data_IF_786359045391
#
_entry.id   IF_786359045391
#
_cell.length_a   1.000
_cell.length_b   1.000
_cell.length_c   1.000
_cell.angle_alpha   90.00
_cell.angle_beta   90.00
_cell.angle_gamma   90.00
#
_symmetry.space_group_name_H-M   'P 1'
#
loop_
_entity.id
_entity.type
_entity.pdbx_description
1 polymer ?
#
# COMPACT_ATOMS: atom_id res chain seq x y z
N UNK A 1 -3.12 15.19 -11.97
CA UNK A 1 -2.55 15.81 -10.72
C UNK A 1 -4.29 15.79 -9.86
N UNK A 2 -4.49 14.62 -9.47
CA UNK A 2 -5.34 14.80 -8.23
C UNK A 2 -5.97 15.99 -7.42
N UNK A 3 -7.19 16.80 -7.61
CA UNK A 3 -7.66 17.80 -6.93
C UNK A 3 -7.83 18.12 -5.43
N UNK A 4 -6.80 17.68 -4.58
CA UNK A 4 -7.22 17.00 -2.89
C UNK A 4 -8.33 18.61 -2.27
N UNK A 5 -8.92 19.21 -2.91
CA UNK A 5 -9.77 19.83 -2.73
C UNK A 5 -10.81 19.38 -2.46
N UNK A 6 -11.21 18.79 -3.72
CA UNK A 6 -12.17 17.63 -4.17
C UNK A 6 -12.20 16.88 -2.97
N UNK A 7 -11.33 15.79 -3.50
CA UNK A 7 -10.74 15.00 -2.44
C UNK A 7 -11.66 14.81 -0.93
N UNK A 8 -10.71 16.41 -0.33
CA UNK A 8 -11.10 16.59 1.00
C UNK A 8 -12.76 16.65 1.25
N UNK A 9 -13.34 16.90 0.59
CA UNK A 9 -15.17 17.06 0.73
C UNK A 9 -15.62 15.88 0.22
N UNK A 10 -15.00 14.84 -0.20
CA UNK A 10 -15.56 13.37 -0.13
C UNK A 10 -15.54 12.76 0.76
N UNK A 11 -14.28 13.21 2.12
CA UNK A 11 -14.35 12.58 3.32
C UNK A 11 -15.18 12.36 3.97
N UNK A 12 -15.64 11.20 4.41
CA UNK A 12 -16.71 10.68 5.40
C UNK A 12 -15.63 9.63 6.58
N UNK A 13 -15.56 10.00 7.67
CA UNK A 13 -14.46 9.10 8.52
C UNK A 13 -15.56 8.07 8.52
N UNK A 14 -17.01 7.68 8.48
CA UNK A 14 -17.79 6.81 9.24
C UNK A 14 -17.84 5.90 7.57
N UNK A 15 -18.22 6.49 6.58
CA UNK A 15 -18.39 6.05 5.00
C UNK A 15 -17.07 6.19 3.97
N UNK A 16 -16.18 5.82 3.76
CA UNK A 16 -14.88 5.48 2.86
C UNK A 16 -15.33 5.61 1.34
N UNK A 17 -16.73 4.83 1.22
CA UNK A 17 -16.95 4.83 -0.37
C UNK A 17 -16.83 6.11 -1.59
N UNK A 18 -17.50 7.02 -1.02
CA UNK A 18 -17.21 7.95 -1.86
C UNK A 18 -15.54 9.01 -1.88
N UNK A 19 -15.17 8.53 -1.35
CA UNK A 19 -13.76 9.05 -1.12
C UNK A 19 -13.02 8.80 -2.09
N UNK A 20 -13.09 6.56 -2.13
CA UNK A 20 -12.39 6.02 -2.99
C UNK A 20 -13.12 5.82 -4.44
N UNK A 21 -14.35 5.58 -4.71
CA UNK A 21 -14.59 6.19 -5.91
C UNK A 21 -14.01 7.52 -6.88
N UNK A 22 -14.16 8.75 -5.71
CA UNK A 22 -13.42 9.70 -6.13
C UNK A 22 -12.03 9.66 -6.71
N UNK A 23 -11.42 8.28 -5.77
CA UNK A 23 -9.97 8.18 -6.28
C UNK A 23 -9.39 7.12 -7.20
N UNK A 24 -10.42 6.55 -7.28
CA UNK A 24 -11.04 5.30 -8.69
C UNK A 24 -10.74 5.82 -9.88
N UNK A 25 -12.01 6.83 -9.77
CA UNK A 25 -12.24 7.60 -10.69
C UNK A 25 -11.24 8.87 -11.50
N UNK A 26 -10.12 9.20 -10.73
CA UNK A 26 -9.31 10.92 -10.70
C UNK A 26 -7.97 10.62 -10.79
N UNK A 27 -7.47 8.90 -10.21
CA UNK A 27 -6.18 8.82 -9.20
C UNK A 27 -5.33 7.79 -10.75
N UNK A 28 -4.96 8.06 -11.85
CA UNK A 28 -4.01 7.31 -12.50
C UNK A 28 -2.59 6.43 -11.64
N UNK A 29 -2.73 5.38 -12.46
CA UNK A 29 -1.99 4.11 -12.13
C UNK A 29 -0.53 5.14 -11.47
N UNK A 30 -0.06 5.70 -12.70
CA UNK A 30 1.32 6.25 -12.25
C UNK A 30 1.50 7.39 -10.81
N UNK A 31 0.40 8.13 -11.20
CA UNK A 31 0.40 8.66 -9.86
C UNK A 31 0.17 7.94 -8.34
N UNK A 32 -0.44 7.03 -8.29
CA UNK A 32 -0.38 5.75 -7.38
C UNK A 32 0.58 5.35 -7.17
N UNK A 33 1.90 4.57 -8.03
CA UNK A 33 3.52 4.34 -7.97
C UNK A 33 4.31 5.44 -7.64
N UNK A 34 3.75 6.35 -8.04
CA UNK A 34 4.77 8.15 -7.59
C UNK A 34 4.74 8.25 -5.91
N UNK A 35 3.36 8.43 -5.81
CA UNK A 35 3.13 8.17 -3.89
C UNK A 35 3.91 6.96 -3.18
N UNK A 36 3.73 5.68 -3.68
CA UNK A 36 4.53 4.69 -3.05
C UNK A 36 5.86 5.06 -2.89
N UNK A 37 6.60 5.45 -4.16
CA UNK A 37 7.87 5.85 -4.38
C UNK A 37 8.70 7.16 -4.27
N UNK A 38 7.90 8.01 -3.54
CA UNK A 38 8.28 9.32 -2.76
C UNK A 38 7.76 8.58 -1.18
N UNK A 39 6.84 7.98 -1.11
CA UNK A 39 6.87 7.30 0.47
C UNK A 39 8.04 6.97 1.11
N UNK A 40 8.24 6.01 -0.05
CA UNK A 40 9.98 5.33 0.40
C UNK A 40 11.42 5.93 0.34
N UNK A 41 11.19 6.82 -0.59
CA UNK A 41 12.43 7.81 -0.64
C UNK A 41 12.32 8.63 0.69
N UNK A 42 11.22 9.24 1.26
CA UNK A 42 11.06 9.95 1.93
C UNK A 42 11.71 9.27 3.60
N UNK A 43 11.54 8.01 3.63
CA UNK A 43 11.61 7.28 4.93
C UNK A 43 12.72 6.45 4.35
N UNK A 44 13.66 6.59 3.88
CA UNK A 44 15.14 5.90 3.26
C UNK A 44 15.77 5.90 3.82
N UNK A 45 16.13 6.99 5.12
CA UNK A 45 16.93 7.01 5.63
C UNK A 45 16.84 6.82 7.29
N UNK A 46 15.89 6.19 7.58
CA UNK A 46 14.73 6.20 8.99
C UNK A 46 15.24 4.33 9.55
N UNK A 47 15.26 4.39 10.62
CA UNK A 47 15.56 2.65 10.68
C UNK A 47 14.12 1.93 9.76
N UNK A 48 13.15 2.12 9.76
CA UNK A 48 12.34 2.12 9.29
C UNK A 48 11.41 2.49 7.87
N UNK A 49 10.82 1.27 6.77
CA UNK A 49 10.16 2.31 5.77
C UNK A 49 8.59 1.58 5.97
N UNK A 50 7.73 2.28 6.09
CA UNK A 50 6.40 1.75 6.54
C UNK A 50 6.08 2.17 5.01
N UNK A 51 5.32 1.11 4.75
CA UNK A 51 4.34 1.04 3.15
C UNK A 51 3.16 0.29 3.71
N UNK A 52 2.16 0.94 3.19
CA UNK A 52 0.45 0.20 2.91
C UNK A 52 0.61 -1.39 2.85
N UNK A 53 -0.29 -1.47 2.96
CA UNK A 53 -0.52 -3.21 2.08
C UNK A 53 -1.10 -2.97 0.85
N UNK A 54 -0.81 -4.07 0.04
CA UNK A 54 -0.53 -3.69 -1.60
C UNK A 54 -1.97 -4.29 -2.04
N UNK A 55 -2.90 -3.66 -1.53
CA UNK A 55 -4.35 -3.74 -1.96
C UNK A 55 -4.62 -2.45 -2.39
N UNK A 56 -5.18 -2.00 -3.78
CA UNK A 56 -5.66 -0.57 -4.08
C UNK A 56 -6.46 0.11 -3.09
N UNK A 57 -7.19 0.03 -2.17
CA UNK A 57 -7.84 0.54 -1.14
C UNK A 57 -7.06 0.66 -0.29
N UNK A 58 -6.16 -0.24 0.80
CA UNK A 58 -5.03 0.29 1.61
C UNK A 58 -4.25 1.19 1.41
N UNK A 59 -3.68 1.46 -0.11
CA UNK A 59 -3.03 2.18 -1.36
C UNK A 59 -4.01 3.63 -0.96
N UNK A 60 -5.15 4.00 -1.23
CA UNK A 60 -5.46 4.83 -1.59
C UNK A 60 -6.45 5.17 -0.01
N UNK A 61 -6.44 4.62 1.31
CA UNK A 61 -6.68 5.43 2.69
C UNK A 61 -5.23 5.36 2.86
N UNK A 62 -4.02 4.72 2.59
CA UNK A 62 -2.76 5.65 3.12
C UNK A 62 -2.83 7.28 2.82
N UNK A 63 -3.12 6.70 0.93
CA UNK A 63 -3.03 7.99 0.67
C UNK A 63 -3.66 9.44 1.22
N UNK A 64 -4.68 8.56 1.15
CA UNK A 64 -5.63 10.10 1.88
C UNK A 64 -5.08 10.44 3.27
N UNK A 65 -4.80 9.08 4.09
CA UNK A 65 -4.24 9.78 5.33
C UNK A 65 -2.67 10.73 5.62
N UNK A 66 -1.91 10.30 4.59
CA UNK A 66 -0.70 11.17 4.35
C UNK A 66 -1.11 12.46 3.66
N UNK A 67 -2.51 13.27 2.76
CA UNK A 67 -2.17 14.06 1.94
C UNK A 67 -3.62 14.99 2.49
N UNK A 68 -4.01 14.88 3.21
CA UNK A 68 -5.87 14.78 3.58
C UNK A 68 -5.81 15.25 5.33
N UNK A 69 -4.71 14.74 6.04
CA UNK A 69 -4.31 14.82 7.16
C UNK A 69 -5.64 13.97 8.26
N UNK A 70 -6.17 13.05 7.60
CA UNK A 70 -7.07 12.85 8.04
C UNK A 70 -6.92 11.28 8.26
N UNK A 71 -7.63 10.87 10.24
CA UNK A 71 -7.61 9.80 11.00
C UNK A 71 -8.39 8.86 10.61
N UNK A 72 -8.82 8.26 9.36
CA UNK A 72 -9.35 6.71 9.61
C UNK A 72 -8.25 5.75 10.38
N UNK A 73 -8.81 4.91 11.06
CA UNK A 73 -7.49 3.88 11.75
C UNK A 73 -7.39 2.71 11.45
N UNK A 74 -6.44 2.63 11.81
CA UNK A 74 -5.69 1.20 10.94
C UNK A 74 -5.62 -0.21 12.08
N UNK A 75 -6.26 -1.26 11.28
CA UNK A 75 -6.85 -2.58 12.24
C UNK A 75 -5.77 -3.10 13.92
N UNK A 76 -4.08 -2.77 13.40
CA UNK A 76 -3.72 -3.21 14.63
C UNK A 76 -3.30 -2.05 15.46
N UNK A 77 -4.40 -1.05 15.26
CA UNK A 77 -4.52 0.23 16.74
C UNK A 77 -5.81 -0.85 17.40
N UNK A 78 -6.06 -1.87 17.05
CA UNK A 78 -7.49 -2.53 17.65
C UNK A 78 -6.90 -4.13 18.50
N UNK A 79 -5.48 -4.76 17.59
CA UNK A 79 -5.05 -5.64 17.59
C UNK A 79 -3.31 -5.82 17.30
N UNK A 80 -3.09 -6.45 18.75
CA UNK A 80 -0.86 -6.30 18.29
C UNK A 80 -0.51 -7.65 18.03
N UNK A 81 0.82 -7.70 17.07
CA UNK A 81 1.44 -7.34 16.67
C UNK A 81 2.40 -7.47 15.32
N UNK A 82 2.95 -6.67 15.51
CA UNK A 82 3.77 -6.66 13.69
C UNK A 82 4.93 -7.52 13.89
N UNK A 83 5.07 -7.77 12.38
CA UNK A 83 6.21 -8.65 11.90
C UNK A 83 6.92 -7.14 10.92
N UNK A 84 8.31 -7.45 11.13
CA UNK A 84 9.50 -6.08 10.59
C UNK A 84 9.41 -7.45 9.77
N UNK A 85 10.12 -7.07 8.40
CA UNK A 85 10.74 -7.52 7.16
C UNK A 85 12.24 -7.24 6.94
N UNK A 86 13.42 -7.87 6.72
CA UNK A 86 14.47 -7.21 6.30
C UNK A 86 14.81 -6.78 4.88
N UNK A 87 15.32 -5.05 4.68
CA UNK A 87 15.63 -4.80 3.39
C UNK A 87 16.40 -5.76 2.39
N UNK A 88 17.33 -6.78 2.87
CA UNK A 88 17.98 -7.59 2.28
C UNK A 88 17.63 -7.47 0.19
N UNK A 89 18.39 -7.16 -0.41
CA UNK A 89 17.67 -7.32 -1.64
C UNK A 89 18.75 -8.46 -2.28
N UNK A 90 17.91 -9.23 -2.69
CA UNK A 90 18.09 -10.32 -3.98
C UNK A 90 18.93 -9.77 -4.78
N UNK A 91 19.80 -11.05 -5.50
CA UNK A 91 20.80 -10.73 -6.55
C UNK A 91 19.57 -10.61 -7.67
N UNK A 92 18.34 -11.35 -7.97
CA UNK A 92 17.40 -11.30 -9.16
C UNK A 92 17.21 -9.74 -9.35
N UNK A 93 17.10 -8.89 -7.88
CA UNK A 93 15.99 -7.43 -7.61
C UNK A 93 17.13 -6.88 -8.52
N UNK A 94 18.83 -7.03 -7.87
CA UNK A 94 19.75 -6.10 -8.78
C UNK A 94 20.31 -6.01 -10.02
N UNK A 95 19.98 -7.50 -10.56
CA UNK A 95 19.77 -7.39 -12.06
C UNK A 95 18.49 -6.69 -12.98
N UNK A 96 17.21 -6.35 -11.99
CA UNK A 96 16.15 -5.39 -12.62
C UNK A 96 16.18 -4.69 -13.29
N UNK A 97 15.90 -4.61 -14.82
CA UNK A 97 15.96 -3.41 -15.82
C UNK A 97 14.68 -3.01 -15.55
N UNK A 98 13.91 -1.99 -15.48
CA UNK A 98 12.87 -1.20 -15.16
C UNK A 98 12.32 -0.40 -16.46
N UNK A 99 11.90 -0.84 -17.83
CA UNK A 99 11.45 0.47 -18.59
C UNK A 99 10.45 1.35 -18.00
N UNK A 100 9.81 0.78 -16.80
CA UNK A 100 8.75 1.50 -16.52
C UNK A 100 8.34 1.29 -15.45
N UNK A 101 7.77 2.02 -14.05
CA UNK A 101 6.83 1.72 -12.96
C UNK A 101 6.06 0.45 -12.50
N UNK A 102 5.44 0.46 -13.67
CA UNK A 102 4.11 -0.70 -13.84
C UNK A 102 5.11 -1.93 -14.14
N UNK A 103 6.10 -2.43 -15.02
CA UNK A 103 6.81 -3.20 -14.95
C UNK A 103 7.12 -4.45 -13.59
N UNK A 104 7.14 -3.84 -12.54
CA UNK A 104 7.58 -4.67 -11.51
C UNK A 104 6.09 -5.54 -11.12
N UNK A 105 5.01 -5.08 -11.03
CA UNK A 105 4.10 -5.15 -10.79
C UNK A 105 3.21 -6.40 -11.67
N UNK A 106 3.37 -6.29 -12.86
CA UNK A 106 3.33 -6.88 -13.69
C UNK A 106 3.81 -8.29 -14.03
N UNK A 107 4.55 -8.66 -13.05
CA UNK A 107 5.72 -9.75 -12.35
C UNK A 107 4.82 -10.88 -11.58
N UNK A 108 4.23 -10.41 -10.85
CA UNK A 108 3.22 -10.66 -9.81
C UNK A 108 2.32 -11.21 -10.28
N UNK A 109 1.43 -10.27 -10.94
CA UNK A 109 0.09 -10.18 -11.18
C UNK A 109 -0.35 -11.71 -11.36
N UNK A 110 -1.54 -12.28 -10.81
CA UNK A 110 -2.24 -13.66 -10.99
C UNK A 110 -1.44 -15.07 -10.90
N UNK A 111 0.05 -14.70 -9.75
CA UNK A 111 1.00 -15.97 -9.15
C UNK A 111 0.60 -15.62 -7.69
N UNK A 112 0.84 -16.75 -7.32
CA UNK A 112 0.81 -16.56 -5.54
C UNK A 112 1.52 -15.62 -4.79
N UNK A 113 2.39 -15.15 -5.07
CA UNK A 113 3.37 -14.44 -4.93
C UNK A 113 3.25 -12.58 -5.37
N UNK A 114 1.49 -12.23 -6.00
CA UNK A 114 0.88 -11.02 -6.33
C UNK A 114 0.97 -10.11 -4.77
N UNK A 115 0.47 -10.67 -3.40
CA UNK A 115 0.68 -10.13 -2.26
C UNK A 115 2.34 -9.75 -2.07
N UNK A 116 3.72 -9.91 -2.29
CA UNK A 116 4.67 -9.71 -1.92
C UNK A 116 5.21 -8.27 -2.97
N UNK A 117 4.46 -8.28 -4.21
CA UNK A 117 5.03 -7.23 -4.95
C UNK A 117 5.52 -5.58 -4.27
N UNK A 118 4.68 -5.33 -3.57
CA UNK A 118 4.96 -4.18 -2.91
C UNK A 118 6.75 -4.28 -2.37
N UNK A 119 6.22 -5.10 -1.32
CA UNK A 119 8.11 -5.50 -0.45
C UNK A 119 9.12 -5.71 -1.35
N UNK A 120 9.42 -6.47 -2.53
CA UNK A 120 10.11 -5.73 -3.48
C UNK A 120 10.57 -5.05 -3.77
N UNK A 121 9.00 -4.38 -4.43
CA UNK A 121 9.14 -3.28 -4.93
C UNK A 121 9.98 -1.63 -4.20
N UNK A 122 9.30 -1.47 -2.67
CA UNK A 122 10.50 -1.19 -1.69
C UNK A 122 11.85 -1.35 -1.43
N UNK A 123 12.05 -2.67 -1.63
CA UNK A 123 13.60 -2.91 -1.62
C UNK A 123 14.20 -2.62 -2.78
N UNK A 124 13.75 -2.68 -3.77
CA UNK A 124 14.27 -2.34 -5.28
C UNK A 124 14.08 -0.43 -5.03
N UNK A 125 13.48 0.16 -5.00
CA UNK A 125 13.64 1.83 -4.32
C UNK A 125 14.62 2.16 -3.48
N UNK A 126 14.31 1.33 -2.43
CA UNK A 126 15.70 1.37 -1.57
C UNK A 126 16.86 1.16 -2.50
N UNK A 127 17.37 0.30 -2.71
CA UNK A 127 18.67 0.19 -3.57
C UNK A 127 19.14 1.32 -4.53
N UNK A 128 17.86 1.55 -5.52
CA UNK A 128 18.14 2.43 -6.22
C UNK A 128 18.74 4.12 -5.83
N UNK A 129 17.90 3.82 -4.67
CA UNK A 129 18.36 4.94 -4.37
C UNK A 129 19.26 5.78 -3.01
N UNK A 130 20.24 4.53 -3.04
CA UNK A 130 21.08 4.35 -1.53
C UNK A 130 20.92 4.26 -0.56
N UNK A 131 18.95 4.00 -0.04
CA UNK A 131 18.54 3.98 1.42
C UNK A 131 19.20 3.10 2.57
N UNK A 132 19.05 3.81 3.11
CA UNK A 132 19.88 3.00 4.73
C UNK A 132 18.87 2.10 5.46
N UNK A 133 17.71 2.29 5.21
CA UNK A 133 16.43 1.94 6.16
C UNK A 133 16.89 0.12 6.55
N UNK A 134 17.04 -0.54 6.96
CA UNK A 134 17.28 -1.86 7.61
C UNK A 134 16.05 -2.62 7.67
N UNK A 135 14.42 -1.89 7.63
CA UNK A 135 13.33 -2.82 7.94
C UNK A 135 12.35 -1.93 6.86
N UNK A 136 11.57 -3.20 6.41
CA UNK A 136 10.21 -2.47 5.95
C UNK A 136 9.26 -3.39 6.55
N UNK A 137 8.69 -1.74 7.17
CA UNK A 137 7.18 -2.26 8.12
C UNK A 137 5.64 -2.20 7.16
N UNK A 138 4.91 -3.28 7.13
CA UNK A 138 3.84 -3.04 5.84
C UNK A 138 3.05 -2.48 7.09
N UNK A 139 2.39 -1.44 6.84
CA UNK A 139 1.37 -0.66 7.84
C UNK A 139 -0.20 -1.61 7.59
N UNK A 140 -0.43 -2.05 9.17
CA UNK A 140 -1.63 -2.81 8.85
C UNK A 140 -2.76 -2.23 8.23
N UNK A 141 -4.25 -2.82 7.06
CA UNK A 141 -4.77 -2.27 6.62
C UNK A 141 -5.90 -1.39 7.26
N UNK A 142 -6.65 -0.50 6.54
CA UNK A 142 -7.78 -0.04 6.55
C UNK A 142 -8.82 -0.93 6.09
N UNK A 143 -9.13 -2.13 5.50
CA UNK A 143 -9.55 -3.01 5.19
C UNK A 143 -9.19 -3.97 4.96
N UNK A 144 -10.20 -4.93 5.97
CA UNK A 144 -9.88 -7.01 5.95
C UNK A 144 -10.73 -6.90 5.07
N UNK A 145 -10.89 -8.98 4.71
CA UNK A 145 -11.42 -9.40 4.23
C UNK A 145 -12.70 -9.35 5.31
N UNK A 146 -14.57 -9.66 4.54
CA UNK A 146 -15.48 -9.57 5.50
C UNK A 146 -15.54 -11.24 6.49
N UNK A 147 -14.91 -12.39 5.68
CA UNK A 147 -14.27 -13.53 5.82
C UNK A 147 -13.32 -13.89 6.00
N UNK A 148 -12.34 -14.23 6.86
CA UNK A 148 -11.15 -14.71 7.15
C UNK A 148 -10.34 -13.87 8.05
N UNK A 149 -9.08 -14.32 8.09
CA UNK A 149 -7.93 -13.20 9.17
C UNK A 149 -7.35 -12.17 8.34
N UNK A 150 -7.04 -11.03 9.08
CA UNK A 150 -5.63 -10.47 8.10
C UNK A 150 -4.52 -10.73 7.45
N UNK A 151 -4.50 -12.30 7.73
CA UNK A 151 -3.60 -12.85 6.95
C UNK A 151 -3.62 -13.31 6.06
N UNK A 152 -5.37 -13.89 5.86
CA UNK A 152 -6.04 -13.98 4.20
C UNK A 152 -5.99 -13.18 3.51
N UNK A 153 -5.61 -11.68 3.89
CA UNK A 153 -5.65 -10.53 2.71
C UNK A 153 -3.96 -11.16 1.48
N UNK A 154 -3.05 -11.98 2.49
CA UNK A 154 -2.09 -12.80 1.47
C UNK A 154 -2.09 -13.28 0.60
N UNK A 155 -3.32 -14.32 0.59
CA UNK A 155 -3.40 -15.20 -0.47
C UNK A 155 -4.14 -15.17 -1.38
N UNK A 156 -3.48 -16.08 -2.34
CA UNK A 156 -3.06 -15.94 -3.82
C UNK A 156 -4.69 -16.33 -4.70
N UNK A 157 -5.92 -15.81 -4.29
CA UNK A 157 -7.27 -15.85 -4.70
C UNK A 157 -7.45 -14.62 -5.39
N UNK A 158 -8.39 -14.22 -6.27
CA UNK A 158 -8.64 -12.74 -6.60
C UNK A 158 -9.78 -12.74 -5.88
N UNK A 159 -10.13 -12.13 -4.96
CA UNK A 159 -10.80 -11.79 -4.17
C UNK A 159 -11.62 -10.32 -4.27
N UNK A 160 -12.81 -10.19 -4.70
CA UNK A 160 -13.89 -9.09 -5.17
C UNK A 160 -13.81 -8.48 -4.20
N UNK A 161 -14.18 -7.01 -4.88
CA UNK A 161 -14.39 -5.82 -4.07
C UNK A 161 -15.57 -6.55 -2.86
N UNK A 162 -16.59 -6.84 -3.39
CA UNK A 162 -17.43 -7.12 -2.17
C UNK A 162 -16.98 -8.66 -0.95
N UNK A 163 -15.82 -8.61 -1.23
CA UNK A 163 -15.62 -9.58 0.18
C UNK A 163 -14.53 -8.66 1.24
N UNK A 164 -14.77 -7.42 0.68
CA UNK A 164 -14.05 -6.61 1.82
C UNK A 164 -14.69 -5.73 2.66
N UNK A 165 -14.37 -5.18 4.07
CA UNK A 165 -15.13 -4.52 4.86
C UNK A 165 -13.98 -3.38 5.69
N UNK A 166 -15.10 -2.05 5.49
CA UNK A 166 -14.06 -0.90 6.27
C UNK A 166 -13.80 -1.19 7.64
N UNK A 167 -13.36 -0.72 8.41
CA UNK A 167 -12.29 -1.10 9.54
C UNK A 167 -14.04 -0.61 10.77
N UNK A 168 -15.06 0.27 10.13
CA UNK A 168 -15.70 0.98 11.22
C UNK A 168 -17.83 0.34 10.96
N UNK A 169 -17.39 -0.42 10.08
CA UNK A 169 -18.84 -1.37 9.87
C UNK A 169 -19.01 -2.06 11.62
N UNK A 170 -19.12 -1.51 12.61
CA UNK A 170 -20.03 -2.28 13.54
C UNK A 170 -21.39 -2.07 13.75
#
# INVERSE_FOLDING_TARGET
MIDLNKLKKCIDLDNPDKTLEYLENNMTKHELYMYIVNKIIDQKNNDCVCIPMPTVYNLFMSFIQDKCDEPYKLLEEIIEKKTLIDTELSNDLKNLRLKSLDNFRKKFIGTKDEHKWIIDFTKYILYINKGKAKHIYVLSPFYSKKEGCIYDMFISKVDFIDDFKFVDER
#
